data_IF_973286249302
#
_entry.id   IF_973286249302
#
_cell.length_a   1.000
_cell.length_b   1.000
_cell.length_c   1.000
_cell.angle_alpha   90.00
_cell.angle_beta   90.00
_cell.angle_gamma   90.00
#
_symmetry.space_group_name_H-M   'P 1'
#
loop_
_entity.id
_entity.type
_entity.pdbx_description
1 polymer ?
#
# COMPACT_ATOMS: atom_id res chain seq x y z
N UNK A 1 18.30 -7.71 -58.52
CA UNK A 1 17.77 -7.67 -57.31
C UNK A 1 15.75 -6.90 -57.23
N UNK A 2 15.06 -8.42 -57.60
CA UNK A 2 13.68 -7.56 -57.62
C UNK A 2 13.33 -6.77 -56.63
N UNK A 3 12.77 -5.37 -57.30
CA UNK A 3 12.28 -4.21 -56.96
C UNK A 3 11.94 -4.41 -55.32
N UNK A 4 10.79 -5.26 -55.24
CA UNK A 4 9.73 -5.79 -54.08
C UNK A 4 10.61 -6.15 -53.33
N UNK A 5 11.83 -7.49 -53.43
CA UNK A 5 12.58 -7.78 -52.31
C UNK A 5 13.45 -7.21 -51.94
N UNK A 6 14.03 -6.09 -52.92
CA UNK A 6 14.65 -4.76 -52.14
C UNK A 6 14.35 -4.01 -51.33
N UNK A 7 12.56 -3.35 -51.64
CA UNK A 7 11.95 -2.78 -50.64
C UNK A 7 11.58 -3.60 -49.07
N UNK A 8 11.40 -4.87 -49.22
CA UNK A 8 11.38 -5.83 -48.09
C UNK A 8 12.34 -5.88 -47.57
N UNK A 9 13.67 -6.48 -47.83
CA UNK A 9 15.07 -6.38 -47.02
C UNK A 9 15.50 -4.63 -46.53
N UNK A 10 14.97 -3.41 -47.21
CA UNK A 10 15.26 -2.29 -46.86
C UNK A 10 14.47 -1.47 -46.11
N UNK A 11 13.14 -1.84 -46.09
CA UNK A 11 12.20 -1.37 -45.30
C UNK A 11 11.59 -2.44 -44.01
N UNK A 12 10.97 -2.90 -44.73
CA UNK A 12 10.11 -4.04 -43.53
C UNK A 12 10.90 -4.64 -43.08
N UNK A 13 11.93 -5.46 -43.65
CA UNK A 13 12.63 -5.94 -42.51
C UNK A 13 13.25 -5.19 -41.34
N UNK A 14 13.81 -4.58 -41.45
CA UNK A 14 14.09 -3.67 -40.22
C UNK A 14 13.08 -3.05 -39.91
N UNK A 15 12.17 -3.12 -40.08
CA UNK A 15 10.91 -2.68 -39.46
C UNK A 15 10.80 -3.39 -38.82
N UNK A 16 10.01 -4.52 -39.13
CA UNK A 16 9.86 -6.01 -38.32
C UNK A 16 11.05 -6.22 -37.03
N UNK A 17 12.26 -6.32 -37.79
CA UNK A 17 13.73 -6.41 -36.86
C UNK A 17 13.21 -5.02 -35.06
N UNK A 18 13.33 -4.03 -35.56
CA UNK A 18 12.67 -2.76 -34.75
C UNK A 18 11.39 -3.59 -33.90
N UNK A 19 10.75 -3.88 -34.46
CA UNK A 19 9.43 -4.12 -33.61
C UNK A 19 9.68 -5.47 -32.82
N UNK A 20 10.48 -6.34 -32.86
CA UNK A 20 11.08 -7.42 -32.46
C UNK A 20 11.97 -7.06 -31.34
N UNK A 21 12.56 -6.23 -31.39
CA UNK A 21 13.70 -5.88 -30.70
C UNK A 21 13.08 -4.88 -29.50
N UNK A 22 11.83 -4.19 -29.79
CA UNK A 22 11.14 -3.45 -28.98
C UNK A 22 10.38 -4.30 -27.66
N UNK A 23 9.25 -5.11 -28.77
CA UNK A 23 8.92 -6.35 -27.85
C UNK A 23 9.59 -7.10 -26.93
N UNK A 24 10.36 -8.06 -27.79
CA UNK A 24 11.11 -9.17 -27.30
C UNK A 24 12.22 -8.12 -26.49
N UNK A 25 13.12 -7.49 -26.31
CA UNK A 25 14.45 -6.90 -26.30
C UNK A 25 14.31 -7.09 -24.76
N UNK A 26 13.48 -5.92 -23.92
CA UNK A 26 13.48 -5.97 -22.29
C UNK A 26 13.45 -7.73 -21.91
N UNK A 27 12.43 -8.32 -22.25
CA UNK A 27 12.60 -9.58 -21.80
C UNK A 27 13.90 -10.02 -22.03
N UNK A 28 14.47 -10.29 -23.25
CA UNK A 28 16.19 -10.52 -23.37
C UNK A 28 17.10 -10.26 -22.46
N UNK A 29 16.59 -8.69 -21.68
CA UNK A 29 17.75 -7.95 -21.09
C UNK A 29 17.14 -8.28 -19.74
N UNK A 30 16.13 -8.35 -19.40
CA UNK A 30 16.11 -8.87 -18.05
C UNK A 30 16.56 -10.43 -17.78
N UNK A 31 15.96 -11.08 -18.55
CA UNK A 31 16.71 -12.76 -18.46
C UNK A 31 18.52 -12.67 -18.10
N UNK A 32 18.88 -11.75 -18.95
CA UNK A 32 20.45 -11.78 -19.27
C UNK A 32 20.72 -10.91 -17.72
N UNK A 33 20.43 -10.49 -16.69
CA UNK A 33 20.49 -9.64 -15.34
C UNK A 33 20.54 -10.90 -14.36
N UNK A 34 21.84 -11.22 -13.81
CA UNK A 34 21.53 -11.69 -12.42
C UNK A 34 20.48 -11.42 -11.51
N UNK A 35 20.00 -12.49 -10.93
CA UNK A 35 19.54 -12.25 -9.54
C UNK A 35 20.11 -12.33 -8.52
N UNK A 36 19.59 -11.32 -7.08
CA UNK A 36 20.09 -11.00 -6.58
C UNK A 36 19.36 -11.71 -4.97
N UNK A 37 19.93 -12.64 -4.53
CA UNK A 37 19.67 -13.45 -3.27
C UNK A 37 19.12 -12.48 -1.99
N UNK A 38 18.23 -12.21 -1.38
CA UNK A 38 18.13 -11.56 -0.24
C UNK A 38 16.60 -12.12 0.59
N UNK A 39 16.91 -12.04 1.85
CA UNK A 39 16.15 -12.97 2.62
C UNK A 39 14.80 -11.03 3.15
N UNK A 40 13.85 -11.13 2.06
CA UNK A 40 12.73 -10.04 2.23
C UNK A 40 11.35 -10.54 2.89
N UNK A 41 11.29 -10.64 4.19
CA UNK A 41 10.42 -11.08 5.02
C UNK A 41 8.90 -10.00 4.39
N UNK A 42 7.90 -10.65 3.82
CA UNK A 42 6.82 -9.89 3.88
C UNK A 42 5.45 -10.80 4.51
N UNK A 43 5.13 -10.10 5.48
CA UNK A 43 3.89 -9.89 6.76
C UNK A 43 2.90 -9.64 5.88
N UNK A 44 1.27 -10.47 6.06
CA UNK A 44 0.44 -9.96 5.58
C UNK A 44 -0.40 -11.32 6.18
N UNK A 45 -1.35 -10.09 6.99
CA UNK A 45 -2.48 -11.00 7.86
C UNK A 45 -3.81 -11.23 7.42
N UNK A 46 -3.96 -10.30 6.20
CA UNK A 46 -5.28 -9.87 5.79
C UNK A 46 -5.54 -10.72 4.04
N UNK A 47 -5.51 -12.27 4.33
CA UNK A 47 -5.38 -12.60 3.47
C UNK A 47 -6.47 -14.10 3.29
N UNK A 48 -7.95 -13.73 3.24
CA UNK A 48 -9.18 -14.52 3.08
C UNK A 48 -8.77 -15.29 2.40
N UNK A 49 -8.70 -14.55 0.95
CA UNK A 49 -8.86 -15.61 -0.36
C UNK A 49 -7.55 -15.41 -0.81
N UNK A 50 -7.53 -16.81 -1.74
CA UNK A 50 -6.07 -16.52 -2.61
C UNK A 50 -5.50 -15.64 -3.75
N UNK A 51 -6.18 -14.38 -4.12
CA UNK A 51 -6.12 -13.44 -4.77
C UNK A 51 -4.93 -12.61 -3.87
N UNK A 52 -4.37 -12.77 -2.75
CA UNK A 52 -2.66 -11.97 -2.96
C UNK A 52 -2.51 -10.37 -2.73
N UNK A 53 -3.94 -9.88 -2.36
CA UNK A 53 -3.81 -8.50 -3.21
C UNK A 53 -3.03 -7.70 -2.44
N UNK A 54 -3.09 -7.69 -0.85
CA UNK A 54 -2.36 -7.12 -0.26
C UNK A 54 -0.96 -6.92 -0.13
N UNK A 55 0.29 -8.03 -1.07
CA UNK A 55 1.37 -8.21 -1.59
C UNK A 55 1.65 -8.58 -2.87
N UNK A 56 0.91 -8.46 -3.43
CA UNK A 56 0.98 -9.36 -4.39
C UNK A 56 1.98 -8.17 -5.89
N UNK A 57 1.08 -6.77 -5.20
CA UNK A 57 2.04 -5.95 -6.15
C UNK A 57 3.57 -6.25 -5.85
N UNK A 58 3.78 -6.34 -4.28
CA UNK A 58 5.40 -6.13 -3.72
C UNK A 58 6.03 -7.40 -4.26
N UNK A 59 5.79 -8.55 -4.30
CA UNK A 59 6.09 -9.64 -4.96
C UNK A 59 6.34 -9.79 -6.60
N UNK A 60 5.86 -8.66 -7.43
CA UNK A 60 5.75 -8.46 -8.48
C UNK A 60 7.24 -7.87 -8.59
N UNK A 61 7.16 -6.89 -7.96
CA UNK A 61 8.50 -5.52 -7.78
C UNK A 61 9.32 -6.48 -7.41
N UNK A 62 9.83 -7.49 -6.63
CA UNK A 62 10.69 -7.95 -6.28
C UNK A 62 11.26 -9.04 -7.29
N UNK A 63 10.35 -9.70 -7.95
CA UNK A 63 10.53 -9.97 -9.42
C UNK A 63 11.20 -9.14 -10.33
N UNK A 64 10.49 -8.06 -10.84
CA UNK A 64 10.86 -7.36 -11.24
C UNK A 64 12.35 -6.65 -11.29
N UNK A 65 12.48 -6.55 -10.04
CA UNK A 65 14.08 -5.78 -9.88
C UNK A 65 14.77 -7.36 -9.26
N UNK A 66 14.35 -8.49 -10.42
CA UNK A 66 15.33 -9.80 -9.63
C UNK A 66 15.54 -9.92 -8.67
N UNK A 67 15.33 -9.64 -7.45
CA UNK A 67 15.63 -9.63 -6.12
C UNK A 67 14.91 -11.71 -5.99
N UNK A 68 15.78 -12.68 -5.56
CA UNK A 68 15.08 -13.79 -5.29
C UNK A 68 15.14 -14.14 -3.67
N UNK A 69 14.75 -14.84 -3.37
CA UNK A 69 14.95 -15.68 -2.04
C UNK A 69 16.39 -15.97 -1.94
N UNK A 70 16.52 -16.66 -0.62
CA UNK A 70 17.98 -16.87 -0.01
C UNK A 70 18.53 -18.15 -1.27
N UNK A 71 17.74 -18.82 -1.59
CA UNK A 71 17.73 -19.79 -2.38
C UNK A 71 18.23 -20.09 -3.65
N UNK A 72 17.93 -18.57 -3.90
CA UNK A 72 17.98 -18.39 -5.59
C UNK A 72 16.44 -18.10 -6.43
N UNK A 73 15.58 -18.56 -5.92
CA UNK A 73 13.98 -18.69 -6.26
C UNK A 73 13.41 -17.88 -6.66
N UNK A 74 12.55 -16.96 -7.65
CA UNK A 74 12.02 -15.96 -7.95
C UNK A 74 10.96 -16.18 -6.03
N UNK A 75 10.50 -14.97 -5.36
CA UNK A 75 9.38 -14.45 -4.82
C UNK A 75 8.03 -14.94 -5.34
N UNK A 76 7.48 -15.40 -4.41
CA UNK A 76 6.11 -16.14 -4.85
C UNK A 76 4.71 -15.59 -3.89
N UNK A 77 3.77 -14.61 -4.68
CA UNK A 77 2.96 -14.28 -3.53
C UNK A 77 2.01 -15.29 -2.61
N UNK A 78 1.67 -16.79 -2.92
CA UNK A 78 1.04 -17.69 -2.59
C UNK A 78 2.03 -18.28 -1.50
N UNK A 79 3.47 -18.37 -1.48
CA UNK A 79 3.81 -19.24 -0.34
C UNK A 79 5.40 -18.45 0.29
N UNK A 80 6.09 -17.01 -0.43
CA UNK A 80 6.64 -16.33 0.55
C UNK A 80 6.33 -15.49 1.48
N UNK A 81 5.40 -15.25 2.03
CA UNK A 81 5.07 -14.66 2.93
C UNK A 81 4.49 -15.18 4.59
N UNK A 82 4.62 -14.28 5.41
CA UNK A 82 3.72 -14.64 7.07
C UNK A 82 2.70 -13.94 7.23
N UNK A 83 1.72 -14.65 7.27
CA UNK A 83 0.24 -14.16 8.13
C UNK A 83 -0.77 -15.64 8.00
N UNK A 84 -1.79 -14.84 7.44
CA UNK A 84 -2.60 -16.03 7.27
C UNK A 84 -2.77 -16.78 5.81
N UNK A 85 -2.89 -18.19 6.26
CA UNK A 85 -2.74 -19.55 4.96
C UNK A 85 -4.32 -19.56 4.51
N UNK A 86 -4.59 -18.82 3.37
CA UNK A 86 -6.13 -19.31 3.07
C UNK A 86 -6.49 -20.77 2.48
N UNK A 87 -5.30 -21.30 2.20
CA UNK A 87 -5.60 -23.06 2.25
C UNK A 87 -6.02 -23.04 3.57
N UNK A 88 -5.00 -23.41 4.05
CA UNK A 88 -5.01 -24.09 5.50
C UNK A 88 -5.89 -23.54 6.65
N UNK A 89 -6.42 -22.11 6.16
CA UNK A 89 -7.20 -21.37 7.41
C UNK A 89 -6.18 -21.45 8.66
N UNK A 90 -5.30 -21.26 8.88
CA UNK A 90 -4.34 -20.93 9.73
C UNK A 90 -3.34 -19.73 9.87
N UNK A 91 -3.25 -18.91 11.01
CA UNK A 91 -2.43 -17.97 10.98
C UNK A 91 -0.97 -18.05 11.55
N UNK A 92 -0.19 -17.73 11.10
CA UNK A 92 1.06 -17.27 11.42
C UNK A 92 1.83 -16.18 11.49
N UNK A 93 2.03 -16.42 13.11
CA UNK A 93 2.78 -15.47 13.74
C UNK A 93 4.26 -15.27 12.97
N UNK A 94 4.65 -13.97 13.06
CA UNK A 94 6.33 -13.64 13.22
C UNK A 94 7.06 -14.21 14.25
N UNK A 95 8.18 -15.33 13.92
CA UNK A 95 9.11 -16.06 15.13
C UNK A 95 10.37 -15.11 14.74
N UNK A 96 11.00 -15.38 15.77
CA UNK A 96 12.50 -14.99 16.16
C UNK A 96 13.70 -15.97 14.80
N UNK A 97 12.64 -16.92 14.69
CA UNK A 97 14.13 -17.38 13.36
C UNK A 97 13.66 -16.69 11.83
N UNK A 98 12.16 -16.34 11.96
CA UNK A 98 11.72 -15.46 10.46
C UNK A 98 12.08 -14.22 10.96
N UNK A 99 12.84 -13.55 11.68
CA UNK A 99 13.16 -11.78 11.85
C UNK A 99 15.13 -12.11 11.78
N UNK A 100 15.41 -13.38 11.96
CA UNK A 100 16.58 -14.05 11.99
C UNK A 100 17.43 -13.95 10.46
N UNK A 101 18.46 -12.93 10.55
CA UNK A 101 19.22 -12.33 9.16
C UNK A 101 18.57 -12.04 8.05
N UNK A 102 17.30 -11.65 8.63
CA UNK A 102 16.38 -10.81 7.31
C UNK A 102 16.70 -9.40 7.00
N UNK A 103 16.68 -9.65 5.21
CA UNK A 103 17.94 -8.17 5.18
C UNK A 103 16.43 -6.95 4.94
N UNK A 104 15.08 -7.43 4.89
CA UNK A 104 14.06 -5.87 4.78
C UNK A 104 13.14 -6.74 5.73
N UNK A 105 12.08 -6.39 6.39
CA UNK A 105 10.46 -6.71 6.57
C UNK A 105 9.70 -5.87 6.38
N UNK A 106 8.43 -6.00 5.38
CA UNK A 106 7.51 -5.24 4.70
C UNK A 106 6.55 -5.98 5.02
N UNK A 107 5.51 -4.96 5.40
CA UNK A 107 4.17 -5.00 5.86
C UNK A 107 3.27 -4.81 5.09
N UNK A 108 2.45 -5.41 4.48
CA UNK A 108 1.41 -5.59 4.00
C UNK A 108 -0.01 -4.73 4.23
N UNK A 109 -0.42 -5.56 4.91
CA UNK A 109 -1.57 -5.50 6.06
C UNK A 109 -1.69 -6.48 7.39
N UNK A 110 -2.02 -5.79 8.13
CA UNK A 110 -2.29 -6.72 9.63
C UNK A 110 -3.86 -6.61 10.18
N UNK A 111 -4.91 -6.46 9.51
CA UNK A 111 -6.14 -5.86 9.82
C UNK A 111 -6.68 -7.64 9.89
N UNK A 112 -6.30 -8.62 9.42
CA UNK A 112 -6.60 -9.78 9.69
C UNK A 112 -8.07 -10.34 8.74
N UNK A 113 -8.44 -11.54 8.97
CA UNK A 113 -9.10 -12.33 8.87
C UNK A 113 -10.52 -12.60 9.62
N UNK A 114 -11.61 -12.30 9.10
CA UNK A 114 -13.25 -12.50 10.12
C UNK A 114 -13.63 -13.37 9.48
N UNK A 115 -14.44 -13.92 10.64
CA UNK A 115 -15.68 -14.84 9.85
C UNK A 115 -16.87 -13.85 8.91
N UNK A 116 -16.95 -13.01 8.54
CA UNK A 116 -17.46 -11.86 8.10
C UNK A 116 -17.26 -12.29 6.49
N UNK A 117 -15.99 -12.30 6.20
CA UNK A 117 -15.00 -11.87 4.96
C UNK A 117 -15.32 -13.50 4.18
N UNK A 118 -16.17 -14.42 4.81
CA UNK A 118 -16.99 -16.05 4.22
C UNK A 118 -17.92 -15.72 4.13
N UNK A 119 -18.79 -14.53 4.44
CA UNK A 119 -20.33 -14.58 3.83
C UNK A 119 -20.77 -14.08 2.93
N UNK A 120 -21.84 -14.10 2.52
CA UNK A 120 -22.24 -13.77 1.29
C UNK A 120 -22.19 -12.12 1.23
N UNK A 121 -22.54 -12.00 0.32
CA UNK A 121 -23.00 -10.50 0.11
C UNK A 121 -24.42 -10.33 0.33
N UNK A 122 -24.89 -9.70 1.36
CA UNK A 122 -26.55 -9.31 1.38
C UNK A 122 -27.19 -10.12 3.01
N UNK A 123 -26.24 -11.34 3.17
CA UNK A 123 -26.21 -11.66 4.42
C UNK A 123 -26.63 -10.68 5.79
N UNK A 124 -27.37 -10.39 6.67
CA UNK A 124 -27.39 -9.68 7.39
C UNK A 124 -26.59 -9.94 8.55
N UNK A 125 -25.92 -10.89 9.11
CA UNK A 125 -24.83 -11.62 9.97
C UNK A 125 -23.39 -10.58 8.80
N UNK A 126 -23.31 -10.17 7.82
CA UNK A 126 -21.81 -9.55 7.01
C UNK A 126 -22.21 -8.20 7.60
N UNK A 127 -23.31 -7.53 7.76
CA UNK A 127 -23.99 -6.50 8.21
C UNK A 127 -23.16 -5.79 9.87
N UNK A 128 -22.99 -6.86 10.56
CA UNK A 128 -22.11 -6.72 11.83
C UNK A 128 -20.77 -6.86 12.41
N UNK A 129 -20.29 -5.90 13.10
CA UNK A 129 -18.67 -6.63 13.16
C UNK A 129 -18.45 -7.49 13.94
N UNK A 130 -17.72 -8.96 12.61
CA UNK A 130 -17.49 -10.26 12.57
C UNK A 130 -16.45 -10.35 13.72
N UNK A 131 -16.82 -11.87 14.25
CA UNK A 131 -15.31 -12.33 15.31
C UNK A 131 -14.19 -12.77 14.26
N UNK A 132 -13.06 -12.19 14.78
CA UNK A 132 -12.11 -11.73 14.09
C UNK A 132 -11.33 -13.16 14.39
N UNK A 133 -10.92 -13.97 13.38
CA UNK A 133 -9.91 -15.28 13.14
C UNK A 133 -8.90 -15.40 13.45
N UNK A 134 -8.49 -13.86 12.93
CA UNK A 134 -6.78 -13.82 12.89
C UNK A 134 -6.36 -12.22 12.76
N UNK A 135 -5.32 -12.33 12.86
CA UNK A 135 -4.93 -10.50 12.76
C UNK A 135 -4.44 -9.56 13.90
N UNK A 136 -3.83 -7.95 13.31
CA UNK A 136 -3.36 -7.32 14.35
C UNK A 136 -1.61 -8.34 14.89
N UNK A 137 -0.93 -7.06 15.02
CA UNK A 137 0.57 -7.42 15.94
C UNK A 137 0.14 -8.27 16.98
N UNK A 138 1.41 -9.06 17.49
CA UNK A 138 1.27 -10.21 19.09
C UNK A 138 2.12 -8.96 19.70
N UNK A 139 1.76 -8.82 21.03
CA UNK A 139 3.28 -8.67 21.77
C UNK A 139 4.76 -8.86 21.59
N UNK A 140 4.46 -10.06 21.30
CA UNK A 140 5.70 -10.97 20.75
C UNK A 140 6.65 -10.72 19.56
N UNK A 141 5.36 -10.64 18.66
CA UNK A 141 5.99 -9.48 17.74
C UNK A 141 6.59 -8.39 17.45
N UNK A 142 5.67 -7.38 18.14
CA UNK A 142 6.26 -6.30 18.42
C UNK A 142 7.50 -6.00 18.77
N UNK A 143 8.29 -7.53 20.04
CA UNK A 143 9.03 -7.28 20.76
C UNK A 143 10.20 -7.17 19.47
N UNK A 144 9.87 -8.29 18.85
CA UNK A 144 10.94 -9.19 17.88
C UNK A 144 11.41 -7.75 16.81
N UNK A 145 10.50 -7.03 16.67
CA UNK A 145 10.40 -5.99 15.52
C UNK A 145 10.93 -4.98 16.47
N UNK A 146 11.34 -4.39 17.46
CA UNK A 146 11.73 -3.04 18.05
C UNK A 146 13.10 -4.30 18.15
N UNK A 147 13.25 -5.45 18.39
CA UNK A 147 15.00 -5.53 18.65
C UNK A 147 15.37 -5.55 17.25
N UNK A 148 14.98 -5.76 15.83
CA UNK A 148 14.81 -5.96 14.89
C UNK A 148 15.53 -4.53 14.03
N UNK A 149 14.51 -3.25 14.62
CA UNK A 149 14.95 -2.20 14.20
C UNK A 149 15.89 -1.40 15.11
N UNK A 150 15.99 -1.87 16.30
CA UNK A 150 17.28 -1.64 16.99
C UNK A 150 18.55 -1.75 16.68
N UNK A 151 18.65 -3.11 15.65
CA UNK A 151 19.91 -3.70 15.40
C UNK A 151 19.99 -2.55 13.67
N UNK A 152 19.23 -1.71 13.82
CA UNK A 152 18.82 -1.14 12.10
C UNK A 152 18.42 -1.67 11.35
N UNK A 153 17.44 -3.23 11.72
CA UNK A 153 17.08 -3.45 10.40
C UNK A 153 15.79 -2.89 9.66
N UNK A 154 16.05 -3.01 8.40
CA UNK A 154 14.39 -2.25 7.06
C UNK A 154 13.64 -2.70 7.45
N UNK A 155 12.76 -1.69 8.11
CA UNK A 155 11.40 -2.22 8.10
C UNK A 155 10.74 -1.19 7.44
N UNK A 156 9.17 -1.45 6.63
CA UNK A 156 8.50 -0.78 5.86
C UNK A 156 7.31 -1.29 5.92
N UNK A 157 6.49 -0.59 6.44
CA UNK A 157 4.97 -0.83 7.00
C UNK A 157 3.40 -0.01 5.88
N UNK A 158 3.10 -0.52 6.06
CA UNK A 158 1.74 0.23 4.97
C UNK A 158 0.54 0.40 6.37
N UNK A 159 -0.45 0.91 6.05
CA UNK A 159 -1.57 1.01 6.30
C UNK A 159 -2.66 -0.53 7.46
N UNK A 160 -3.15 0.10 8.04
CA UNK A 160 -3.79 -1.04 9.59
C UNK A 160 -2.49 -1.94 10.26
N UNK A 161 -1.07 -1.54 9.72
CA UNK A 161 0.07 -2.11 10.34
C UNK A 161 -0.22 -1.75 12.07
N UNK A 162 -0.38 -0.89 12.63
CA UNK A 162 -0.76 -0.66 13.91
C UNK A 162 -2.17 -0.45 14.54
N UNK A 163 -2.63 -0.24 13.28
CA UNK A 163 -4.45 -0.18 13.44
C UNK A 163 -5.54 -1.03 14.45
N UNK A 164 -6.54 -0.88 14.76
CA UNK A 164 -7.48 -2.06 15.08
C UNK A 164 -7.18 -3.32 14.16
N UNK A 165 -7.08 -4.39 14.54
CA UNK A 165 -7.09 -5.14 15.89
C UNK A 165 -6.09 -5.08 16.56
N UNK A 166 -5.09 -4.49 16.13
CA UNK A 166 -4.13 -4.67 17.41
C UNK A 166 -4.38 -3.72 18.68
N UNK A 167 -4.18 -4.68 19.66
CA UNK A 167 -3.97 -4.52 21.05
C UNK A 167 -3.05 -3.22 21.70
N UNK A 168 -3.60 -2.40 22.53
CA UNK A 168 -3.06 -1.35 22.64
C UNK A 168 -1.63 -1.46 23.10
N UNK A 169 -1.22 -2.42 23.65
CA UNK A 169 0.43 -2.43 24.46
C UNK A 169 1.35 -2.50 23.04
N UNK A 170 0.91 -3.62 22.29
CA UNK A 170 1.86 -4.18 20.96
C UNK A 170 1.38 -2.67 20.30
N UNK A 171 0.67 -2.39 20.05
CA UNK A 171 0.39 -1.04 19.48
C UNK A 171 0.99 -0.01 19.39
N UNK A 172 0.83 0.41 21.23
CA UNK A 172 2.36 1.41 21.62
C UNK A 172 3.61 0.98 21.35
N UNK A 173 4.24 -0.10 21.25
CA UNK A 173 5.12 -0.50 20.90
C UNK A 173 5.84 -0.66 19.56
N UNK A 174 4.91 -0.66 18.59
CA UNK A 174 4.80 0.03 17.08
C UNK A 174 4.59 1.30 16.86
N UNK A 175 4.05 2.08 17.16
CA UNK A 175 4.21 3.69 17.41
C UNK A 175 5.05 3.82 17.78
N UNK A 176 6.12 3.38 19.01
CA UNK A 176 7.62 4.13 18.63
C UNK A 176 8.55 3.61 17.84
N UNK A 177 8.34 2.79 17.26
CA UNK A 177 9.29 2.13 15.99
C UNK A 177 8.92 2.73 15.08
N UNK A 178 8.05 3.44 14.87
CA UNK A 178 7.77 3.86 13.43
C UNK A 178 7.76 5.79 13.92
N UNK A 179 7.70 5.81 15.18
CA UNK A 179 7.78 7.24 15.79
C UNK A 179 6.62 8.33 15.10
N UNK A 180 5.38 7.55 15.13
CA UNK A 180 3.99 7.96 14.89
C UNK A 180 3.01 7.66 16.03
N UNK A 181 1.87 7.94 15.66
CA UNK A 181 1.09 7.71 16.45
C UNK A 181 -0.37 7.21 15.98
N UNK A 182 -1.33 6.58 15.98
CA UNK A 182 -2.83 6.41 15.35
C UNK A 182 -3.67 7.37 16.11
N UNK A 183 -4.41 8.43 15.44
CA UNK A 183 -5.26 8.79 16.24
C UNK A 183 -6.88 8.44 16.14
N UNK A 184 -6.69 7.00 16.03
CA UNK A 184 -7.69 6.14 15.57
C UNK A 184 -8.88 6.56 14.91
N UNK A 185 -8.33 6.92 13.95
CA UNK A 185 -9.13 7.26 12.52
C UNK A 185 -8.56 6.82 10.97
N UNK A 186 -9.38 6.36 10.38
CA UNK A 186 -9.38 5.69 8.84
C UNK A 186 -9.99 7.06 8.28
N UNK A 187 -9.75 6.96 7.30
CA UNK A 187 -10.27 7.80 5.68
C UNK A 187 -10.23 7.25 4.81
N UNK A 188 -11.30 7.10 4.34
CA UNK A 188 -11.22 6.75 1.97
C UNK A 188 -11.82 7.90 1.66
N UNK A 189 -11.49 8.23 -0.16
CA UNK A 189 -12.25 8.95 -1.08
C UNK A 189 -12.90 7.96 -1.65
N UNK A 190 -14.27 8.36 -2.09
CA UNK A 190 -15.03 8.06 -2.65
C UNK A 190 -15.69 8.07 -4.02
N UNK A 191 -15.80 8.27 -5.25
CA UNK A 191 -15.77 9.02 -6.28
C UNK A 191 -17.55 8.90 -6.22
N UNK A 192 -18.10 7.70 -6.23
CA UNK A 192 -19.68 7.68 -5.68
C UNK A 192 -20.04 6.93 -4.64
N UNK A 193 -20.55 7.41 -3.62
CA UNK A 193 -21.37 7.06 -2.55
C UNK A 193 -22.89 5.78 -2.79
N UNK A 194 -23.39 6.05 -4.00
CA UNK A 194 -23.92 5.17 -4.18
C UNK A 194 -24.05 4.07 -4.75
N UNK A 195 -22.34 3.38 -4.89
CA UNK A 195 -21.49 2.17 -5.32
C UNK A 195 -21.52 1.50 -4.74
N UNK A 196 -22.55 0.75 -4.35
CA UNK A 196 -22.59 -0.88 -3.43
C UNK A 196 -21.55 -1.56 -3.11
N UNK A 197 -20.61 -1.68 -4.48
CA UNK A 197 -20.05 -2.91 -4.67
C UNK A 197 -18.95 -2.44 -3.78
N UNK A 198 -18.33 -1.28 -3.65
CA UNK A 198 -17.21 -0.28 -3.39
C UNK A 198 -17.41 0.45 -1.91
N UNK A 199 -18.57 0.92 -1.38
CA UNK A 199 -19.30 1.28 0.06
C UNK A 199 -20.24 1.21 1.27
N UNK A 200 -19.09 0.32 2.07
CA UNK A 200 -19.31 -0.90 2.93
C UNK A 200 -20.72 -0.48 3.09
N UNK A 201 -21.87 -1.31 3.66
CA UNK A 201 -23.19 -0.91 3.76
C UNK A 201 -23.00 -0.82 5.74
N UNK A 202 -22.12 -1.27 6.46
CA UNK A 202 -21.63 -1.16 8.04
C UNK A 202 -21.47 0.38 7.98
N UNK A 203 -20.97 1.28 6.97
CA UNK A 203 -20.97 2.54 6.81
C UNK A 203 -22.46 3.38 6.79
N UNK A 204 -22.56 2.80 6.22
CA UNK A 204 -24.48 3.72 5.94
C UNK A 204 -24.77 3.12 7.39
N UNK A 205 -25.11 2.56 7.92
CA UNK A 205 -25.97 2.09 9.10
C UNK A 205 -24.81 2.26 10.15
N UNK A 206 -23.64 2.68 10.31
CA UNK A 206 -23.13 2.94 11.63
C UNK A 206 -23.45 4.42 11.41
N UNK A 207 -23.56 5.25 10.35
CA UNK A 207 -24.23 7.00 9.83
C UNK A 207 -25.48 6.90 10.72
N UNK A 208 -26.28 6.00 10.11
CA UNK A 208 -27.59 6.18 10.74
C UNK A 208 -27.70 5.99 11.94
N UNK A 209 -27.37 4.88 12.54
CA UNK A 209 -27.09 4.68 13.89
C UNK A 209 -26.75 6.28 15.05
N UNK A 210 -25.81 6.41 14.32
CA UNK A 210 -25.00 7.51 15.36
C UNK A 210 -25.47 8.76 14.83
N UNK A 211 -25.93 9.06 14.04
CA UNK A 211 -26.81 10.85 13.61
C UNK A 211 -28.14 10.39 13.34
N UNK A 212 -28.85 9.26 13.18
CA UNK A 212 -30.51 9.22 12.78
C UNK A 212 -31.20 9.51 11.77
N UNK A 213 -29.83 10.13 10.62
CA UNK A 213 -30.37 10.56 9.55
C UNK A 213 -29.55 9.83 8.67
N UNK A 214 -29.63 9.55 7.55
CA UNK A 214 -29.26 8.59 6.45
C UNK A 214 -27.99 9.55 5.58
N UNK A 215 -26.57 8.70 5.69
CA UNK A 215 -25.74 8.73 4.76
C UNK A 215 -26.05 9.33 3.25
N UNK A 216 -26.02 10.70 2.71
CA UNK A 216 -26.23 11.24 1.73
C UNK A 216 -25.74 10.00 0.35
N UNK A 217 -26.33 9.24 -0.12
CA UNK A 217 -26.08 8.72 -1.18
C UNK A 217 -25.50 8.69 -2.81
N UNK A 218 -25.50 10.25 -2.76
CA UNK A 218 -24.82 10.82 -4.20
C UNK A 218 -23.93 10.71 -4.37
N UNK A 219 -23.03 11.29 -5.47
CA UNK A 219 -21.77 11.83 -5.39
C UNK A 219 -20.27 11.46 -4.40
N UNK A 220 -19.39 12.57 -4.96
CA UNK A 220 -18.14 11.66 -3.92
C UNK A 220 -18.03 12.06 -2.80
N UNK A 221 -17.30 11.47 -1.96
CA UNK A 221 -17.15 12.15 -0.45
C UNK A 221 -15.67 11.72 0.12
N UNK A 222 -15.20 12.54 0.79
CA UNK A 222 -14.08 12.14 1.25
C UNK A 222 -14.31 11.59 2.95
N UNK A 223 -14.41 10.36 3.33
CA UNK A 223 -15.06 9.99 4.68
C UNK A 223 -13.88 9.47 5.38
N UNK A 224 -13.93 10.14 6.88
CA UNK A 224 -13.55 9.92 8.29
C UNK A 224 -14.24 8.39 9.47
N UNK A 225 -13.48 7.70 9.33
CA UNK A 225 -13.66 6.57 10.37
C UNK A 225 -13.44 6.52 11.93
N UNK A 226 -14.02 6.73 12.67
CA UNK A 226 -13.26 7.07 13.98
C UNK A 226 -13.58 5.12 14.52
N UNK A 227 -12.63 4.69 15.60
CA UNK A 227 -12.80 3.32 15.46
C UNK A 227 -14.17 3.44 16.65
N UNK A 228 -14.92 4.21 17.34
CA UNK A 228 -15.95 3.97 18.21
C UNK A 228 -16.85 4.64 16.92
N UNK A 229 -17.05 4.38 15.90
CA UNK A 229 -18.25 4.31 15.23
C UNK A 229 -18.24 6.25 14.42
N UNK A 230 -17.66 6.96 14.73
CA UNK A 230 -17.61 8.16 14.65
C UNK A 230 -17.44 8.70 13.06
N UNK A 231 -18.40 9.22 12.42
CA UNK A 231 -17.91 9.33 11.12
C UNK A 231 -18.33 10.67 10.16
N UNK A 232 -16.84 11.36 9.75
CA UNK A 232 -17.16 12.32 9.29
C UNK A 232 -17.20 12.18 7.77
N UNK A 233 -17.96 12.86 6.71
CA UNK A 233 -18.19 12.85 5.31
C UNK A 233 -17.89 14.12 4.89
N UNK A 234 -16.93 14.72 3.97
CA UNK A 234 -16.40 15.54 3.03
C UNK A 234 -16.92 15.82 2.39
N UNK A 235 -17.98 16.57 1.59
CA UNK A 235 -18.00 16.79 0.19
C UNK A 235 -17.59 17.79 -0.66
N UNK A 236 -17.15 17.47 -2.24
CA UNK A 236 -16.78 18.72 -2.89
C UNK A 236 -17.66 19.62 -2.67
N UNK A 237 -17.41 20.97 -3.56
CA UNK A 237 -17.90 22.53 -3.83
C UNK A 237 -18.87 22.87 -2.26
N UNK A 238 -18.65 21.81 -1.16
CA UNK A 238 -19.13 22.34 0.13
C UNK A 238 -17.94 22.59 1.13
N UNK A 239 -17.69 21.05 1.19
CA UNK A 239 -16.40 21.34 2.28
C UNK A 239 -14.84 21.13 2.31
N UNK A 240 -15.02 20.72 1.19
CA UNK A 240 -13.62 20.54 -0.04
C UNK A 240 -13.54 21.25 -1.44
N UNK A 241 -12.37 21.35 -1.66
CA UNK A 241 -12.46 22.28 -2.49
C UNK A 241 -11.42 21.30 -3.55
N UNK A 242 -11.50 20.09 -4.05
CA UNK A 242 -10.42 19.09 -4.27
C UNK A 242 -11.10 17.76 -4.26
N UNK A 243 -11.06 17.01 -5.40
CA UNK A 243 -11.84 15.85 -5.72
C UNK A 243 -11.18 13.98 -5.41
N UNK A 244 -9.99 14.50 -4.64
CA UNK A 244 -8.84 13.67 -4.06
C UNK A 244 -8.06 14.51 -2.84
N UNK A 245 -7.90 13.36 -2.46
CA UNK A 245 -6.44 13.56 -1.39
C UNK A 245 -5.47 13.92 -2.15
N UNK A 246 -4.31 14.98 -1.51
CA UNK A 246 -3.19 14.94 -2.24
C UNK A 246 -2.25 14.68 -1.29
N UNK A 247 -1.03 13.88 -1.22
CA UNK A 247 0.02 13.97 -0.55
C UNK A 247 1.52 15.20 -1.46
N UNK A 248 1.75 15.78 -0.80
CA UNK A 248 2.94 16.77 -0.77
C UNK A 248 4.25 16.52 0.13
N UNK A 249 5.22 16.31 -0.49
CA UNK A 249 6.74 15.99 -0.19
C UNK A 249 7.27 16.99 0.66
N UNK A 250 7.57 17.01 1.64
CA UNK A 250 8.24 18.12 2.70
C UNK A 250 9.77 18.12 2.31
N UNK A 251 9.96 18.93 2.99
CA UNK A 251 11.80 18.97 2.60
C UNK A 251 12.68 18.50 3.36
N UNK A 252 11.78 17.15 3.86
CA UNK A 252 12.77 15.81 4.59
C UNK A 252 12.84 14.76 3.34
N UNK A 253 11.67 14.74 2.29
CA UNK A 253 11.66 13.52 0.71
C UNK A 253 13.08 14.16 0.41
N UNK A 254 13.56 12.72 -0.27
CA UNK A 254 14.57 12.77 -1.43
C UNK A 254 14.28 13.64 -2.58
N UNK A 255 14.88 14.29 -2.94
CA UNK A 255 15.05 15.07 -4.07
C UNK A 255 14.45 14.72 -5.37
N UNK A 256 14.65 13.42 -5.59
CA UNK A 256 14.33 12.57 -6.80
C UNK A 256 12.88 12.19 -6.55
N UNK A 257 12.56 12.29 -5.71
CA UNK A 257 11.09 11.38 -5.40
C UNK A 257 10.17 12.62 -6.13
N UNK A 258 8.55 11.90 -6.16
CA UNK A 258 7.93 13.18 -6.72
C UNK A 258 6.96 13.81 -5.70
N UNK A 259 7.15 15.25 -6.57
CA UNK A 259 6.72 16.60 -5.48
C UNK A 259 5.18 16.52 -4.87
N UNK A 260 4.50 15.73 -5.80
CA UNK A 260 3.26 15.46 -5.29
C UNK A 260 2.68 14.45 -5.80
N UNK A 261 1.86 13.45 -5.25
CA UNK A 261 0.86 12.69 -5.81
C UNK A 261 -0.83 12.30 -5.29
N UNK A 262 -2.06 12.07 -5.96
CA UNK A 262 -3.21 12.19 -5.81
C UNK A 262 -3.40 10.69 -4.78
N UNK A 263 -4.36 10.41 -3.66
CA UNK A 263 -4.68 8.98 -3.54
C UNK A 263 -6.07 9.23 -3.00
N UNK A 264 -6.75 8.42 -3.35
CA UNK A 264 -8.31 7.57 -3.19
C UNK A 264 -8.93 6.72 -2.25
N UNK A 265 -7.63 5.72 -1.97
CA UNK A 265 -8.22 4.83 -1.20
C UNK A 265 -7.72 5.02 0.05
N UNK A 266 -7.58 3.59 0.95
CA UNK A 266 -7.35 3.86 2.34
C UNK A 266 -6.20 4.01 3.05
N UNK A 267 -6.57 5.07 4.01
CA UNK A 267 -5.02 5.68 4.69
C UNK A 267 -5.69 6.04 5.99
N UNK A 268 -4.67 5.71 7.36
CA UNK A 268 -4.63 6.24 8.61
C UNK A 268 -4.69 7.82 9.07
N UNK A 269 -4.96 8.37 9.92
CA UNK A 269 -4.94 9.64 10.25
C UNK A 269 -3.82 9.38 11.18
N UNK A 270 -2.43 9.82 11.06
CA UNK A 270 -1.72 9.98 12.40
C UNK A 270 -0.85 11.06 12.65
N UNK A 271 -0.57 10.96 13.87
CA UNK A 271 0.27 12.51 14.09
C UNK A 271 1.86 11.66 14.02
N UNK A 272 2.82 12.39 14.30
CA UNK A 272 4.27 12.33 14.48
C UNK A 272 4.06 12.45 16.06
N UNK A 273 5.23 11.86 15.88
CA UNK A 273 5.88 11.32 17.83
C UNK A 273 7.33 11.98 17.55
N UNK A 274 8.01 10.90 16.96
CA UNK A 274 9.49 10.95 17.03
C UNK A 274 10.59 10.95 16.00
N UNK A 275 9.41 10.18 14.58
CA UNK A 275 9.53 10.02 12.95
C UNK A 275 9.77 11.77 12.52
N UNK A 276 9.80 11.24 11.28
CA UNK A 276 10.17 13.04 10.23
C UNK A 276 9.01 12.93 9.01
N UNK A 277 8.43 13.84 9.19
CA UNK A 277 7.26 13.31 7.58
C UNK A 277 8.01 13.31 6.56
N UNK A 278 8.01 12.76 5.46
CA UNK A 278 8.43 12.76 4.17
C UNK A 278 7.47 13.63 3.30
N UNK A 279 6.31 12.95 3.43
CA UNK A 279 5.02 13.39 2.97
C UNK A 279 4.16 13.58 3.64
N UNK A 280 3.54 14.66 3.32
CA UNK A 280 1.93 14.86 4.51
C UNK A 280 0.97 14.71 3.43
N UNK A 281 -0.28 14.53 3.85
CA UNK A 281 -1.96 14.47 3.16
C UNK A 281 -2.08 15.50 3.98
N UNK A 282 -2.72 16.33 2.28
CA UNK A 282 -3.48 17.47 2.68
C UNK A 282 -5.14 17.49 2.32
N UNK A 283 -6.01 18.06 2.94
CA UNK A 283 -7.13 18.38 2.48
C UNK A 283 -7.77 19.86 2.08
N UNK A 284 -7.78 20.11 1.03
CA UNK A 284 -7.98 21.13 0.91
C UNK A 284 -9.76 21.59 0.93
N UNK A 285 -9.78 22.15 1.71
CA UNK A 285 -10.64 22.14 2.72
C UNK A 285 -11.53 23.58 2.50
N UNK A 286 -12.32 24.39 2.67
CA UNK A 286 -13.83 25.88 3.04
C UNK A 286 -13.53 25.60 3.77
N UNK A 287 -13.92 26.59 4.36
CA UNK A 287 -14.00 27.30 5.75
C UNK A 287 -15.41 26.06 6.69
N UNK A 288 -16.26 25.37 5.94
CA UNK A 288 -17.06 24.95 6.25
C UNK A 288 -16.39 23.09 6.92
N UNK A 289 -15.59 23.06 5.40
CA UNK A 289 -14.92 21.87 5.96
C UNK A 289 -13.81 21.82 6.75
N UNK A 290 -12.88 23.18 7.32
CA UNK A 290 -12.12 23.06 7.95
C UNK A 290 -12.68 23.13 9.45
N UNK A 291 -13.82 23.64 9.27
CA UNK A 291 -14.51 23.46 10.88
C UNK A 291 -15.32 22.37 11.14
N UNK A 292 -15.62 21.37 10.31
CA UNK A 292 -15.97 20.60 10.57
C UNK A 292 -15.33 19.03 10.66
N UNK A 293 -14.25 19.63 10.51
CA UNK A 293 -12.74 18.40 10.97
C UNK A 293 -12.48 19.27 11.87
N UNK A 294 -12.67 19.92 12.33
CA UNK A 294 -11.78 20.94 13.76
C UNK A 294 -12.93 20.25 15.04
N UNK A 295 -13.89 20.53 14.81
CA UNK A 295 -14.98 19.61 15.50
C UNK A 295 -14.86 18.08 16.07
N UNK A 296 -14.79 17.53 15.29
CA UNK A 296 -13.82 15.93 15.61
C UNK A 296 -12.47 15.55 15.77
N UNK A 297 -11.70 16.82 15.72
CA UNK A 297 -10.12 16.63 16.43
C UNK A 297 -9.64 16.67 15.21
N UNK A 298 -9.66 16.37 13.93
CA UNK A 298 -9.43 15.94 12.63
C UNK A 298 -8.36 17.37 12.09
N UNK A 299 -6.86 16.79 11.60
CA UNK A 299 -6.50 17.95 11.21
C UNK A 299 -6.52 17.81 9.39
N UNK A 300 -6.13 19.12 9.02
CA UNK A 300 -6.08 19.41 7.66
C UNK A 300 -5.12 18.49 6.82
N UNK A 301 -4.16 19.01 7.75
CA UNK A 301 -2.89 18.30 7.16
C UNK A 301 -2.03 17.04 8.29
N UNK A 302 -1.67 15.90 7.60
CA UNK A 302 -1.04 15.22 8.81
C UNK A 302 -0.10 14.08 7.89
N UNK A 303 0.66 13.34 8.36
CA UNK A 303 1.75 12.32 7.87
C UNK A 303 1.06 11.24 6.89
N UNK A 304 1.45 11.36 5.92
CA UNK A 304 1.47 10.40 4.51
C UNK A 304 2.53 9.25 4.61
N UNK A 305 3.30 9.78 4.51
CA UNK A 305 4.73 9.09 4.88
C UNK A 305 5.50 9.40 6.06
N UNK A 306 6.47 8.32 6.86
CA UNK A 306 6.85 8.80 8.11
C UNK A 306 7.98 8.07 7.79
N UNK A 307 9.34 8.50 8.06
CA UNK A 307 10.40 7.97 8.29
C UNK A 307 11.10 7.93 9.69
N UNK A 308 11.06 6.89 10.51
CA UNK A 308 11.77 6.95 11.86
C UNK A 308 13.16 6.68 12.32
N UNK A 309 13.75 6.61 13.33
CA UNK A 309 15.11 6.47 13.52
C UNK A 309 15.11 4.91 12.63
N UNK A 310 16.71 4.78 12.08
CA UNK A 310 17.41 3.27 11.59
C UNK A 310 16.36 2.91 10.52
N UNK A 311 16.19 3.16 9.77
CA UNK A 311 15.55 2.58 8.37
C UNK A 311 14.13 2.24 8.80
N UNK A 312 13.42 2.60 9.90
CA UNK A 312 12.07 2.55 9.57
C UNK A 312 11.23 3.26 8.62
N UNK A 313 9.86 2.92 8.12
CA UNK A 313 9.50 3.54 7.23
C UNK A 313 7.72 2.92 7.20
N UNK A 314 6.70 4.30 7.44
CA UNK A 314 5.21 3.81 7.48
C UNK A 314 5.18 4.68 6.98
N UNK A 315 4.22 4.42 5.97
CA UNK A 315 3.38 4.91 4.54
C UNK A 315 1.74 4.23 5.16
N UNK A 316 1.23 6.11 5.71
CA UNK A 316 -0.35 5.72 6.19
C UNK A 316 -1.31 4.81 5.44
N UNK A 317 -1.03 5.29 3.64
CA UNK A 317 -1.77 4.59 3.22
C UNK A 317 -1.78 3.01 2.92
N UNK A 318 -2.82 2.51 2.22
CA UNK A 318 -2.60 1.44 1.67
C UNK A 318 -2.39 1.28 0.26
N UNK A 319 -0.99 1.35 -0.22
CA UNK A 319 -0.69 1.72 -1.48
C UNK A 319 -0.54 0.47 -2.62
N UNK A 320 -0.33 -0.58 -2.03
CA UNK A 320 0.42 -1.77 -2.54
C UNK A 320 -1.28 -2.41 -2.88
N UNK A 321 -2.06 -2.17 -2.15
CA UNK A 321 -3.41 -2.93 -2.50
C UNK A 321 -4.40 -2.35 -3.58
N UNK A 322 -3.90 -2.22 -5.19
CA UNK A 322 -4.21 -1.61 -5.98
C UNK A 322 -4.78 -2.73 -7.29
N UNK A 323 -5.83 -2.03 -8.13
CA UNK A 323 -6.07 -2.62 -9.30
C UNK A 323 -5.54 -2.35 -10.29
N UNK A 324 -4.63 -1.82 -10.27
CA UNK A 324 -3.57 -1.00 -11.26
C UNK A 324 -2.96 -2.87 -12.12
N UNK A 325 -2.89 -2.72 -13.63
CA UNK A 325 -2.29 -3.60 -13.78
C UNK A 325 -1.22 -3.96 -14.05
N UNK A 326 -0.32 -4.67 -13.57
CA UNK A 326 1.31 -4.99 -13.45
C UNK A 326 1.94 -5.30 -14.44
N UNK A 327 1.45 -5.83 -15.67
CA UNK A 327 1.77 -6.32 -16.46
C UNK A 327 3.30 -7.88 -16.08
N UNK A 328 3.80 -8.12 -17.12
CA UNK A 328 4.79 -9.11 -16.63
C UNK A 328 5.67 -8.34 -16.21
N UNK A 329 6.62 -9.31 -14.88
CA UNK A 329 7.71 -8.77 -14.38
C UNK A 329 8.73 -8.92 -15.26
N UNK A 330 8.92 -9.86 -15.95
CA UNK A 330 10.15 -10.53 -16.59
C UNK A 330 10.81 -9.32 -17.88
N UNK A 331 10.15 -8.10 -17.58
CA UNK A 331 10.22 -7.15 -18.44
C UNK A 331 11.47 -6.06 -17.77
N UNK A 332 12.78 -5.85 -18.26
CA UNK A 332 13.79 -4.78 -18.20
C UNK A 332 13.10 -3.17 -18.44
N UNK A 333 13.42 -2.36 -17.56
CA UNK A 333 13.23 -0.84 -17.52
C UNK A 333 11.59 -0.54 -17.49
N UNK A 334 10.56 -1.52 -17.22
CA UNK A 334 9.31 -1.58 -16.93
C UNK A 334 8.88 -0.57 -15.71
N UNK A 335 8.92 -0.73 -14.96
CA UNK A 335 8.44 0.49 -13.73
C UNK A 335 9.24 1.73 -14.43
N UNK A 336 9.99 1.91 -14.50
CA UNK A 336 10.44 3.41 -15.94
C UNK A 336 9.60 3.86 -16.95
N UNK A 337 9.21 2.80 -17.65
CA UNK A 337 8.14 3.13 -18.64
C UNK A 337 7.07 3.62 -18.26
N UNK A 338 6.60 2.21 -17.11
CA UNK A 338 5.19 3.07 -16.37
C UNK A 338 5.07 3.54 -15.69
N UNK A 339 6.14 4.08 -14.62
CA UNK A 339 6.57 5.49 -14.22
C UNK A 339 5.84 6.67 -15.62
N UNK A 340 6.19 6.71 -16.28
CA UNK A 340 6.68 7.63 -17.35
C UNK A 340 4.81 7.97 -18.20
N UNK A 341 4.06 6.36 -18.37
CA UNK A 341 3.10 6.64 -19.15
C UNK A 341 1.74 6.05 -18.15
N UNK A 342 1.76 5.82 -16.90
CA UNK A 342 0.86 5.74 -16.08
C UNK A 342 1.67 6.74 -14.78
N UNK A 343 2.37 7.10 -14.43
CA UNK A 343 2.59 7.85 -13.37
C UNK A 343 1.84 9.37 -13.04
N UNK A 344 1.42 9.48 -14.02
CA UNK A 344 0.74 11.04 -14.61
C UNK A 344 -0.11 10.79 -13.26
N UNK A 345 -0.65 12.31 -13.00
CA UNK A 345 -1.89 12.43 -12.26
C UNK A 345 -3.07 12.19 -12.99
N UNK A 346 -4.22 11.41 -12.11
CA UNK A 346 -5.25 11.05 -12.49
C UNK A 346 -5.17 9.50 -13.46
N UNK A 347 -3.92 8.92 -13.85
CA UNK A 347 -3.85 8.08 -14.89
C UNK A 347 -4.03 6.97 -13.72
N UNK A 348 -4.75 5.43 -14.41
CA UNK A 348 -5.04 4.43 -13.49
C UNK A 348 -3.50 4.10 -12.73
N UNK A 349 -3.97 3.65 -11.66
CA UNK A 349 -2.31 3.15 -10.99
C UNK A 349 -1.14 4.57 -10.61
N UNK A 350 -1.33 5.46 -10.60
CA UNK A 350 -0.55 6.70 -10.26
C UNK A 350 0.49 6.48 -9.70
N UNK A 351 -0.59 6.45 -8.45
CA UNK A 351 0.32 6.25 -7.10
C UNK A 351 1.19 5.22 -7.07
N UNK A 352 0.60 3.76 -7.77
CA UNK A 352 1.46 2.73 -7.42
C UNK A 352 3.09 3.07 -8.76
N UNK A 353 3.25 3.81 -9.73
CA UNK A 353 4.07 3.68 -10.74
C UNK A 353 4.43 4.90 -10.34
N UNK A 354 4.04 5.80 -10.15
CA UNK A 354 4.74 7.38 -10.41
C UNK A 354 5.37 7.86 -8.56
N UNK A 355 4.39 7.10 -7.72
CA UNK A 355 4.90 7.45 -6.35
C UNK A 355 5.56 6.37 -5.63
N UNK A 356 4.74 5.41 -5.60
CA UNK A 356 5.10 3.95 -4.58
C UNK A 356 6.21 3.38 -4.91
N UNK A 357 6.13 2.47 -5.80
CA UNK A 357 7.33 1.64 -6.62
C UNK A 357 8.91 2.41 -7.01
N UNK A 358 9.01 3.55 -7.14
CA UNK A 358 10.11 4.71 -7.36
C UNK A 358 10.45 4.30 -5.55
N UNK A 359 9.64 4.62 -4.51
CA UNK A 359 10.06 4.68 -3.64
C UNK A 359 10.38 3.28 -2.91
N UNK A 360 10.12 2.58 -3.27
CA UNK A 360 10.21 1.10 -2.55
C UNK A 360 11.43 0.59 -3.38
N UNK A 361 11.78 0.73 -4.40
CA UNK A 361 12.87 0.20 -4.82
C UNK A 361 14.32 1.48 -4.20
N UNK A 362 14.12 2.33 -4.00
CA UNK A 362 14.87 3.35 -3.22
C UNK A 362 15.20 3.10 -2.23
N UNK A 363 14.67 2.76 -1.29
CA UNK A 363 14.71 1.84 0.21
C UNK A 363 15.16 0.25 0.15
N UNK A 364 14.41 -0.96 -0.86
CA UNK A 364 14.98 -1.98 -0.57
C UNK A 364 16.52 -2.11 -1.77
N UNK A 365 16.59 -1.60 -2.39
CA UNK A 365 17.73 -1.74 -3.39
C UNK A 365 19.31 -1.22 -2.74
N UNK A 366 19.37 -0.08 -1.61
CA UNK A 366 20.55 -0.09 -0.95
C UNK A 366 20.90 -1.41 -0.03
N UNK A 367 19.97 -1.76 0.44
CA UNK A 367 19.82 -3.04 1.93
C UNK A 367 20.80 -4.18 0.96
N UNK A 368 20.26 -4.04 -0.27
CA UNK A 368 20.75 -5.61 -1.35
C UNK A 368 22.10 -5.62 -1.63
N UNK A 369 22.48 -3.79 -2.07
CA UNK A 369 23.80 -3.82 -2.15
C UNK A 369 25.15 -3.82 -1.30
N UNK A 370 24.67 -3.67 0.11
CA UNK A 370 25.30 -3.41 1.03
C UNK A 370 25.80 -4.91 1.35
N UNK A 371 25.62 -5.84 1.02
CA UNK A 371 25.67 -7.45 0.69
C UNK A 371 26.67 -7.35 -0.26
N UNK A 372 26.83 -7.09 -1.30
CA UNK A 372 28.01 -7.46 -2.06
C UNK A 372 29.06 -6.62 -1.87
#
# INVERSE_FOLDING_TARGET
VNARLRFFLTRILPALALLAIYEWGPHWWWLARTGTPAKILIVDKTVPFRNYREHAAFTWLLHNLKITTPSGDPYREESNYLGYDPNQKVGHDLTADDVQDADAIFFGDTYGVYVGDYKRPGDVAALERSQKIYGGISREEATLLDAYAQKGGTLIAEFNTFASPTEDAPRAQMEAIFGAKWTHWVARYWEDLSNDEEVPQWLRRDYLRRYGVELEHKGSALVFVHEDDDIVALRPGEDIDADVMTMEKTSAGDASWPKTAHYVYWFDVVELTTGTSVYDYRVETTDAGAKKLAEHKLPVKFPAVIHAARNTWYFAGDMIDTAAEKGDPERAGLLTWRRYTRGSIGADGSVLWGFYFPILEDLIMPVIWRKR
#
